data_IF_712570453061
#
_entry.id   IF_712570453061
#
_cell.length_a   1.000
_cell.length_b   1.000
_cell.length_c   1.000
_cell.angle_alpha   90.00
_cell.angle_beta   90.00
_cell.angle_gamma   90.00
#
_symmetry.space_group_name_H-M   'P 1'
#
loop_
_entity.id
_entity.type
_entity.pdbx_description
1 polymer ?
#
# COMPACT_ATOMS: atom_id res chain seq x y z
N UNK A 1 -21.65 1.00 7.64
CA UNK A 1 -21.06 0.96 8.50
C UNK A 1 -19.26 1.36 8.54
N UNK A 2 -18.57 1.87 9.19
CA UNK A 2 -17.19 2.44 9.27
C UNK A 2 -16.77 1.17 9.64
N UNK A 3 -15.16 0.72 9.66
CA UNK A 3 -14.70 -0.19 10.07
C UNK A 3 -13.76 0.20 10.46
N UNK A 4 -13.31 -0.28 11.66
CA UNK A 4 -11.58 0.51 12.05
C UNK A 4 -10.47 -0.61 11.84
N UNK A 5 -8.88 -0.36 11.34
CA UNK A 5 -8.32 -1.45 11.58
C UNK A 5 -7.95 -2.16 12.98
N UNK A 6 -7.51 -3.19 12.63
CA UNK A 6 -7.24 -3.68 14.06
C UNK A 6 -5.91 -3.15 14.36
N UNK A 7 -4.79 -3.20 13.83
CA UNK A 7 -3.37 -2.41 13.69
C UNK A 7 -3.06 -1.26 11.99
N UNK A 8 -2.51 -0.25 12.65
CA UNK A 8 -2.05 0.58 11.99
C UNK A 8 -0.23 0.37 11.46
N UNK A 9 -0.01 0.02 10.49
CA UNK A 9 2.16 0.08 10.24
C UNK A 9 2.38 0.83 9.41
N UNK A 10 3.54 1.39 9.67
CA UNK A 10 4.19 2.42 8.98
C UNK A 10 5.24 2.08 9.03
N UNK A 11 5.68 1.41 7.86
CA UNK A 11 7.09 1.11 7.21
C UNK A 11 7.74 2.09 6.98
N UNK A 12 8.77 2.69 7.41
CA UNK A 12 10.21 3.72 7.20
C UNK A 12 11.54 2.82 6.73
N UNK A 13 11.15 3.60 5.70
CA UNK A 13 12.70 2.69 4.32
C UNK A 13 14.10 2.72 5.36
N UNK A 14 14.83 2.18 5.09
CA UNK A 14 16.03 2.36 5.19
C UNK A 14 16.99 3.15 4.57
N UNK A 15 16.75 3.52 3.18
CA UNK A 15 16.71 4.81 3.11
C UNK A 15 16.48 6.37 3.18
N UNK A 16 15.56 6.55 3.76
CA UNK A 16 14.57 7.42 4.68
C UNK A 16 15.56 8.24 5.29
N UNK A 17 15.08 9.11 5.06
CA UNK A 17 16.13 10.62 5.86
C UNK A 17 16.17 10.51 7.31
N UNK A 18 14.97 10.06 8.01
CA UNK A 18 14.89 9.44 9.34
C UNK A 18 15.50 8.26 9.66
N UNK A 19 15.86 6.99 9.09
CA UNK A 19 16.43 5.93 9.34
C UNK A 19 18.21 6.29 9.32
N UNK A 20 18.84 7.60 8.41
CA UNK A 20 20.13 7.97 8.56
C UNK A 20 20.63 8.58 9.70
N UNK A 21 19.58 8.32 10.79
CA UNK A 21 20.18 9.24 12.30
C UNK A 21 21.46 7.94 12.85
N UNK A 22 22.21 8.60 13.43
CA UNK A 22 22.86 7.17 14.26
C UNK A 22 22.20 7.23 15.54
N UNK A 23 22.13 5.35 16.09
CA UNK A 23 20.59 5.65 17.06
C UNK A 23 19.83 5.88 16.92
N UNK A 24 19.22 5.88 15.95
CA UNK A 24 17.20 6.04 15.58
C UNK A 24 17.01 4.93 16.60
N UNK A 25 16.10 5.23 17.53
CA UNK A 25 15.22 4.02 18.42
C UNK A 25 14.03 5.01 18.31
N UNK A 26 12.49 4.15 18.37
CA UNK A 26 11.24 4.78 18.42
C UNK A 26 10.97 5.50 19.26
N UNK A 27 11.58 5.09 20.42
CA UNK A 27 11.80 6.09 21.42
C UNK A 27 12.04 7.31 21.59
N UNK A 28 13.39 7.67 21.05
CA UNK A 28 14.24 8.85 20.41
C UNK A 28 12.73 9.11 19.65
N UNK A 29 12.55 8.38 18.18
CA UNK A 29 11.63 9.41 17.48
C UNK A 29 10.15 9.75 17.80
N UNK A 30 10.14 9.19 18.98
CA UNK A 30 8.74 9.69 19.55
C UNK A 30 8.80 11.03 20.30
N UNK A 31 10.43 10.73 21.02
CA UNK A 31 10.12 12.28 22.04
C UNK A 31 11.17 13.29 21.53
N UNK A 32 11.63 13.22 19.99
CA UNK A 32 12.13 14.27 19.04
C UNK A 32 10.90 14.80 18.51
N UNK A 33 9.84 14.42 17.90
CA UNK A 33 8.71 14.54 17.09
C UNK A 33 8.04 15.23 18.16
N UNK A 34 7.57 14.95 19.20
CA UNK A 34 6.65 15.37 20.05
C UNK A 34 7.35 16.51 20.78
N UNK A 35 8.56 16.77 21.02
CA UNK A 35 9.08 18.27 21.25
C UNK A 35 9.17 19.07 19.63
N UNK A 36 8.90 18.42 18.87
CA UNK A 36 8.74 19.60 17.53
C UNK A 36 7.98 20.13 17.38
N UNK A 37 6.66 19.25 17.40
CA UNK A 37 5.37 19.35 17.05
C UNK A 37 3.96 18.35 18.32
N UNK A 38 3.59 19.15 19.38
CA UNK A 38 3.14 18.75 20.46
C UNK A 38 1.42 18.24 19.99
N UNK A 39 0.68 18.76 18.66
CA UNK A 39 -0.36 18.16 18.27
C UNK A 39 -0.76 17.34 18.49
N UNK A 40 -2.27 17.31 18.40
CA UNK A 40 -3.09 15.74 18.35
C UNK A 40 -2.98 14.83 17.39
N UNK A 41 -2.10 15.71 15.92
CA UNK A 41 -1.76 14.37 15.01
C UNK A 41 -0.74 14.04 15.53
N UNK A 42 0.03 14.59 15.69
CA UNK A 42 1.22 13.54 16.28
C UNK A 42 1.41 13.02 17.35
N UNK A 43 0.21 12.86 18.26
CA UNK A 43 -0.24 12.12 19.35
C UNK A 43 -0.85 10.98 18.58
N UNK A 44 -1.37 11.07 18.01
CA UNK A 44 -2.05 9.89 17.06
C UNK A 44 -1.11 8.60 16.11
N UNK A 45 0.18 9.20 15.80
CA UNK A 45 1.29 8.66 15.69
C UNK A 45 1.45 7.89 16.67
N UNK A 46 1.55 7.59 17.77
CA UNK A 46 2.06 7.13 18.77
C UNK A 46 0.96 5.90 19.58
N UNK A 47 -0.42 6.55 19.03
CA UNK A 47 -2.03 5.70 19.61
C UNK A 47 -1.12 3.92 19.17
N UNK A 48 -1.91 3.34 20.26
CA UNK A 48 -1.66 1.51 20.78
C UNK A 48 -2.08 0.83 19.49
N UNK A 49 -2.79 1.92 18.38
CA UNK A 49 -3.21 0.83 16.86
C UNK A 49 -2.28 1.10 16.28
N UNK A 50 -1.08 1.95 16.13
CA UNK A 50 0.43 2.11 15.23
C UNK A 50 1.42 1.34 15.39
N UNK A 51 1.64 0.40 14.96
CA UNK A 51 3.16 0.46 14.76
C UNK A 51 3.87 0.82 13.90
N UNK A 52 5.26 1.74 14.16
CA UNK A 52 6.24 2.32 13.45
C UNK A 52 7.24 1.49 13.13
N UNK A 53 7.80 0.50 11.72
CA UNK A 53 8.89 -0.17 11.77
C UNK A 53 9.54 0.51 10.80
N UNK A 54 11.06 0.17 11.22
CA UNK A 54 12.26 0.62 10.49
C UNK A 54 12.95 -0.69 9.65
N UNK A 55 12.32 -0.77 8.50
CA UNK A 55 13.05 -1.75 7.14
C UNK A 55 14.81 -1.73 7.15
N UNK A 56 15.10 -3.24 7.06
CA UNK A 56 16.45 -3.12 6.73
C UNK A 56 16.61 -2.95 5.68
N UNK A 57 15.43 -3.57 4.65
CA UNK A 57 15.83 -3.13 2.96
C UNK A 57 14.60 -2.19 2.55
N UNK A 58 15.37 -1.78 1.03
CA UNK A 58 14.46 -0.69 0.51
C UNK A 58 13.51 -1.12 -0.51
N UNK A 59 12.40 -1.55 -0.61
CA UNK A 59 11.89 -2.08 -2.07
C UNK A 59 11.24 -1.39 -3.17
N UNK A 60 11.62 -0.03 -2.73
CA UNK A 60 10.83 1.23 -3.45
C UNK A 60 9.93 1.56 -2.71
N UNK A 61 8.72 1.95 -3.36
CA UNK A 61 7.56 1.84 -3.61
C UNK A 61 6.61 0.50 -2.96
N UNK A 62 7.45 -1.04 -3.21
CA UNK A 62 6.79 -2.09 -2.76
C UNK A 62 6.91 -2.33 -1.25
N UNK A 63 8.00 -1.80 -0.66
CA UNK A 63 7.98 -1.66 0.86
C UNK A 63 6.79 -1.78 2.15
N UNK A 64 5.81 -0.44 1.20
CA UNK A 64 4.67 -0.54 2.20
C UNK A 64 3.80 -1.90 1.67
N UNK A 65 3.90 -2.87 1.30
CA UNK A 65 3.59 -4.30 1.41
C UNK A 65 4.13 -5.76 1.25
N UNK A 66 5.25 -5.62 0.67
CA UNK A 66 6.02 -6.86 0.49
C UNK A 66 6.41 -7.22 2.56
N UNK A 67 6.84 -6.26 3.21
CA UNK A 67 6.84 -6.90 4.20
C UNK A 67 6.41 -7.62 5.05
N UNK A 68 5.00 -6.68 4.79
CA UNK A 68 3.89 -7.82 5.80
C UNK A 68 2.80 -8.48 5.32
N UNK A 69 3.22 -9.10 3.85
CA UNK A 69 2.62 -10.32 3.17
C UNK A 69 3.62 -11.26 3.56
N UNK A 70 4.87 -11.08 3.40
CA UNK A 70 5.81 -11.87 4.16
C UNK A 70 5.28 -12.54 5.53
N UNK A 71 5.08 -11.55 6.85
CA UNK A 71 4.80 -11.65 8.06
C UNK A 71 3.60 -12.17 8.18
N UNK A 72 2.35 -12.12 6.99
CA UNK A 72 1.35 -12.77 7.41
C UNK A 72 1.30 -13.65 6.34
N UNK A 73 1.80 -13.94 5.39
CA UNK A 73 1.97 -15.12 4.72
C UNK A 73 0.67 -16.09 5.32
N UNK A 74 0.99 -17.16 5.94
CA UNK A 74 0.22 -18.04 6.90
C UNK A 74 -0.87 -17.31 7.30
N UNK A 75 -1.18 -16.41 7.49
CA UNK A 75 -2.88 -15.49 7.99
C UNK A 75 -3.79 -15.43 6.81
N UNK A 76 -4.90 -15.31 6.72
CA UNK A 76 -5.51 -15.06 5.59
C UNK A 76 -6.23 -13.69 5.71
N UNK A 77 -5.43 -12.85 6.74
CA UNK A 77 -6.09 -11.56 7.03
C UNK A 77 -5.87 -10.61 6.06
N UNK A 78 -7.20 -9.89 5.90
CA UNK A 78 -6.68 -8.17 5.03
C UNK A 78 -5.51 -7.68 4.99
N UNK A 79 -5.18 -7.34 4.14
CA UNK A 79 -4.11 -5.92 4.51
C UNK A 79 -4.56 -4.62 3.63
N UNK A 80 -5.22 -3.58 3.94
CA UNK A 80 -5.47 -2.33 3.38
C UNK A 80 -4.23 -1.58 3.23
N UNK A 81 -3.70 -1.45 1.74
CA UNK A 81 -2.43 -0.70 1.93
C UNK A 81 -2.61 0.41 1.21
N UNK A 82 -1.86 1.38 1.87
CA UNK A 82 -2.35 3.06 1.67
C UNK A 82 -1.09 3.70 1.40
N UNK A 83 -1.48 4.87 0.42
CA UNK A 83 -0.12 5.69 0.50
C UNK A 83 0.44 7.27 1.63
N UNK A 84 1.19 7.45 1.64
CA UNK A 84 1.51 8.78 2.49
C UNK A 84 0.89 10.19 2.29
N UNK A 85 0.38 10.25 0.64
CA UNK A 85 -0.02 11.35 0.49
C UNK A 85 -1.67 11.72 0.54
N UNK A 86 -2.20 10.77 0.69
CA UNK A 86 -3.80 10.70 0.81
C UNK A 86 -4.73 10.91 2.00
N UNK A 87 -5.50 11.65 1.70
CA UNK A 87 -6.81 11.38 2.80
C UNK A 87 -7.93 9.96 2.35
N UNK A 88 -8.13 9.50 3.82
CA UNK A 88 -8.76 8.47 2.58
C UNK A 88 -10.07 8.68 3.42
N UNK A 89 -11.37 8.17 2.85
CA UNK A 89 -12.79 8.19 3.46
C UNK A 89 -12.77 7.82 4.69
N UNK A 90 -13.51 7.60 5.69
CA UNK A 90 -13.86 6.99 7.08
C UNK A 90 -14.76 5.43 6.21
N UNK A 91 -15.47 5.22 5.32
CA UNK A 91 -15.53 4.51 4.71
C UNK A 91 -14.75 3.17 3.83
N UNK A 92 -13.71 4.02 3.02
CA UNK A 92 -12.28 3.23 1.73
C UNK A 92 -12.18 1.70 2.83
N UNK A 93 -11.85 1.26 4.12
CA UNK A 93 -11.78 0.08 4.44
C UNK A 93 -12.79 -0.99 4.85
N UNK A 94 -14.29 -0.29 4.92
CA UNK A 94 -14.97 -0.79 5.06
C UNK A 94 -15.56 -1.28 3.62
N UNK A 95 -15.56 -0.53 2.97
CA UNK A 95 -15.39 -0.84 1.15
C UNK A 95 -14.78 -1.87 0.64
N UNK A 96 -13.56 -1.39 0.95
CA UNK A 96 -12.26 -2.89 0.37
C UNK A 96 -13.09 -3.64 0.88
N UNK A 97 -13.05 -3.91 2.02
CA UNK A 97 -13.22 -5.43 2.90
C UNK A 97 -14.65 -6.09 2.73
N UNK A 98 -15.58 -5.93 2.13
CA UNK A 98 -16.94 -5.91 1.83
C UNK A 98 -16.55 -6.49 0.76
N UNK A 99 -16.13 -5.95 -0.08
CA UNK A 99 -15.65 -6.44 -1.72
C UNK A 99 -14.76 -7.04 -1.77
N UNK A 100 -13.78 -7.35 -0.90
CA UNK A 100 -13.01 -8.63 -0.72
C UNK A 100 -13.12 -9.86 -0.36
N UNK A 101 -14.78 -9.85 0.40
CA UNK A 101 -14.95 -11.13 1.13
C UNK A 101 -15.67 -11.74 0.02
N UNK A 102 -16.43 -10.71 -1.22
CA UNK A 102 -17.19 -11.01 -2.29
C UNK A 102 -16.68 -11.50 -3.07
N UNK A 103 -14.59 -11.26 -3.40
CA UNK A 103 -14.45 -11.91 -4.15
C UNK A 103 -12.44 -12.08 -3.60
N UNK A 104 -12.92 -13.24 -3.15
CA UNK A 104 -11.65 -13.67 -2.02
C UNK A 104 -10.19 -14.21 -2.64
N UNK A 105 -10.39 -14.13 -4.11
CA UNK A 105 -9.44 -14.40 -5.06
C UNK A 105 -8.80 -13.03 -5.79
N UNK A 106 -8.88 -11.98 -5.07
CA UNK A 106 -8.88 -10.80 -5.96
C UNK A 106 -7.94 -10.03 -5.31
N UNK A 107 -7.48 -8.98 -5.52
CA UNK A 107 -7.11 -7.74 -4.95
C UNK A 107 -8.25 -6.44 -5.77
N UNK A 108 -8.58 -5.97 -4.12
CA UNK A 108 -9.65 -5.02 -4.59
C UNK A 108 -8.97 -3.55 -4.74
N UNK A 109 -9.09 -3.10 -5.51
CA UNK A 109 -8.54 -1.64 -5.22
C UNK A 109 -9.69 -0.33 -5.92
N UNK A 110 -9.40 1.14 -5.76
CA UNK A 110 -10.38 1.91 -6.43
C UNK A 110 -9.85 2.45 -7.42
N UNK A 111 -8.72 2.23 -7.55
CA UNK A 111 -7.48 2.26 -8.95
C UNK A 111 -7.22 1.02 -9.90
N UNK A 112 -7.21 1.04 -11.04
CA UNK A 112 -6.93 0.03 -12.19
C UNK A 112 -5.64 0.52 -12.76
N UNK A 113 -5.42 -0.19 -14.43
CA UNK A 113 -5.10 0.10 -15.29
C UNK A 113 -6.06 -1.11 -16.42
N UNK A 114 -6.50 -0.95 -17.36
CA UNK A 114 -6.87 -2.25 -18.08
C UNK A 114 -5.68 -2.12 -19.08
N UNK A 115 -5.31 -3.53 -19.18
CA UNK A 115 -4.19 -4.04 -20.15
C UNK A 115 -3.99 -3.99 -21.69
N UNK A 116 -2.96 -3.48 -22.08
CA UNK A 116 -3.20 -3.33 -23.81
C UNK A 116 -2.46 -4.92 -24.47
N UNK A 117 -3.66 -4.84 -25.61
CA UNK A 117 -2.68 -5.82 -26.27
C UNK A 117 -1.59 -6.19 -26.53
N UNK A 118 -1.07 -4.90 -26.43
CA UNK A 118 0.71 -4.76 -26.83
C UNK A 118 1.39 -4.96 -25.73
N UNK A 119 0.97 -4.96 -24.54
CA UNK A 119 1.59 -4.82 -23.39
C UNK A 119 2.32 -4.19 -22.51
N UNK A 120 2.24 -2.78 -23.52
CA UNK A 120 3.34 -1.24 -23.09
C UNK A 120 2.28 -1.04 -21.61
N UNK A 121 3.46 -0.55 -20.51
CA UNK A 121 2.63 0.07 -19.97
C UNK A 121 3.05 1.77 -20.36
N UNK A 122 2.10 2.55 -19.75
CA UNK A 122 2.14 4.17 -19.50
C UNK A 122 1.41 4.12 -21.53
N UNK A 123 0.54 5.66 -21.51
CA UNK A 123 0.58 5.95 -22.92
C UNK A 123 0.90 7.78 -22.69
N UNK A 124 1.57 8.19 -23.27
CA UNK A 124 1.24 10.00 -23.25
C UNK A 124 -0.03 10.44 -23.18
N UNK A 125 -0.15 11.35 -22.05
CA UNK A 125 -1.07 12.38 -22.00
C UNK A 125 -2.35 11.45 -21.97
N UNK A 126 -3.52 12.72 -22.31
CA UNK A 126 -4.71 12.69 -22.22
C UNK A 126 -5.37 11.25 -22.93
N UNK A 127 -4.84 10.68 -23.33
CA UNK A 127 -5.16 9.09 -23.95
C UNK A 127 -4.97 8.04 -22.71
N UNK A 128 -3.99 7.90 -22.18
CA UNK A 128 -3.56 7.09 -20.83
C UNK A 128 -5.31 6.88 -19.87
N UNK A 129 -5.18 8.37 -19.70
CA UNK A 129 -6.22 8.49 -18.41
C UNK A 129 -8.02 8.16 -19.20
N UNK A 130 -8.30 8.35 -20.53
CA UNK A 130 -9.35 8.49 -20.79
C UNK A 130 -9.91 6.89 -21.13
N UNK A 131 -8.54 6.25 -21.89
CA UNK A 131 -9.23 4.49 -22.19
C UNK A 131 -8.38 3.54 -20.77
N UNK A 132 -7.50 3.62 -20.53
CA UNK A 132 -6.74 2.82 -19.59
C UNK A 132 -6.84 2.54 -18.21
N UNK A 133 -7.13 4.14 -17.86
CA UNK A 133 -7.26 4.14 -16.32
C UNK A 133 -8.73 3.91 -15.43
N UNK A 134 -9.02 3.09 -15.05
CA UNK A 134 -9.97 2.82 -14.75
C UNK A 134 -10.28 2.93 -13.11
N UNK A 135 -11.21 4.31 -12.60
CA UNK A 135 -11.02 4.50 -11.33
C UNK A 135 -12.54 4.13 -10.59
N UNK A 136 -12.60 3.97 -9.84
CA UNK A 136 -14.15 3.53 -9.32
C UNK A 136 -15.15 4.24 -8.82
N UNK A 137 -14.57 6.06 -8.54
CA UNK A 137 -16.08 6.48 -8.49
C UNK A 137 -17.09 6.23 -9.67
N UNK A 138 -16.21 6.19 -11.29
CA UNK A 138 -17.17 6.28 -12.51
C UNK A 138 -17.95 5.36 -12.61
N UNK A 139 -17.55 4.16 -11.75
CA UNK A 139 -17.59 2.34 -11.83
C UNK A 139 -19.54 2.59 -11.16
N UNK A 140 -20.35 1.84 -12.05
CA UNK A 140 -21.65 1.20 -11.14
C UNK A 140 -21.52 -0.22 -11.08
N UNK A 141 -20.31 -1.04 -11.25
CA UNK A 141 -20.41 -2.27 -11.12
C UNK A 141 -18.82 -2.33 -10.73
N UNK A 142 -18.48 -3.64 -10.20
CA UNK A 142 -17.00 -4.01 -10.06
C UNK A 142 -16.16 -4.17 -11.76
N UNK A 143 -15.68 -4.03 -11.65
CA UNK A 143 -14.77 -3.91 -13.01
C UNK A 143 -13.17 -4.65 -12.97
N UNK A 144 -12.90 -5.93 -13.28
CA UNK A 144 -11.52 -6.70 -13.71
C UNK A 144 -10.87 -5.72 -14.38
N UNK A 145 -9.46 -5.51 -14.05
CA UNK A 145 -8.31 -4.55 -14.38
C UNK A 145 -7.44 -5.69 -14.70
N UNK A 146 -6.20 -5.26 -15.17
CA UNK A 146 -4.96 -6.01 -15.48
C UNK A 146 -3.85 -6.01 -14.45
N UNK A 147 -4.14 -4.97 -13.99
CA UNK A 147 -3.24 -3.97 -12.81
C UNK A 147 -4.16 -3.36 -11.66
N UNK A 148 -3.79 -3.66 -10.76
CA UNK A 148 -4.37 -2.44 -10.06
C UNK A 148 -3.20 -1.45 -9.59
N UNK A 149 -3.68 -0.37 -9.10
CA UNK A 149 -2.40 0.56 -9.20
C UNK A 149 -2.24 0.60 -7.74
N UNK A 150 -1.38 1.11 -6.93
CA UNK A 150 -0.97 1.72 -5.60
C UNK A 150 -1.22 2.58 -5.52
N UNK A 151 -2.30 3.44 -5.82
CA UNK A 151 -3.00 4.59 -5.71
C UNK A 151 -4.53 4.27 -4.97
N UNK A 152 -4.58 5.81 -4.40
CA UNK A 152 -6.31 5.54 -3.87
C UNK A 152 -6.46 4.10 -2.83
N UNK A 153 -5.42 3.66 -2.16
CA UNK A 153 -5.75 2.36 -1.20
C UNK A 153 -5.94 1.56 -2.70
N UNK A 154 -6.00 -0.01 -1.79
CA UNK A 154 -6.22 -1.37 -1.98
C UNK A 154 -5.96 -2.24 -1.10
N UNK A 155 -7.09 -3.30 -1.04
CA UNK A 155 -6.82 -4.39 0.04
C UNK A 155 -6.39 -5.78 -0.81
N UNK A 156 -5.50 -6.55 -0.26
CA UNK A 156 -4.78 -7.93 -0.51
C UNK A 156 -5.12 -8.84 0.65
N UNK A 157 -5.29 -10.24 0.10
CA UNK A 157 -4.65 -11.26 0.82
C UNK A 157 -3.26 -11.84 0.73
N UNK A 158 -2.82 -11.82 1.97
CA UNK A 158 -1.39 -12.72 1.34
C UNK A 158 -1.87 -13.78 0.88
N UNK A 159 -2.49 -14.99 0.75
CA UNK A 159 -2.86 -15.77 -0.35
C UNK A 159 -2.80 -15.28 -1.29
N UNK A 160 -3.38 -14.54 -1.66
CA UNK A 160 -3.52 -14.52 -3.45
C UNK A 160 -1.75 -14.26 -3.82
N UNK A 161 -0.71 -14.29 -3.14
CA UNK A 161 0.46 -14.14 -3.90
C UNK A 161 1.00 -15.37 -3.62
N UNK A 162 1.94 -16.28 -4.40
CA UNK A 162 2.57 -17.48 -3.92
C UNK A 162 3.77 -17.08 -3.81
N UNK A 163 4.77 -18.38 -3.33
CA UNK A 163 5.98 -18.09 -2.82
C UNK A 163 7.18 -16.96 -3.54
N UNK A 164 6.76 -17.10 -5.17
CA UNK A 164 7.51 -16.26 -5.77
C UNK A 164 7.96 -14.40 -5.90
N UNK A 165 6.68 -13.98 -5.15
CA UNK A 165 6.45 -12.38 -4.95
C UNK A 165 8.00 -12.14 -4.33
N UNK A 166 8.43 -12.69 -3.42
CA UNK A 166 10.04 -12.19 -2.68
C UNK A 166 10.81 -12.36 -3.66
N UNK A 167 10.64 -13.66 -5.27
CA UNK A 167 11.65 -13.61 -6.13
C UNK A 167 12.73 -12.31 -6.67
N UNK A 168 13.69 -12.61 -6.61
CA UNK A 168 14.70 -11.84 -6.75
C UNK A 168 14.25 -11.29 -8.50
N UNK A 169 14.09 -9.56 -8.41
CA UNK A 169 13.88 -9.28 -9.75
C UNK A 169 15.25 -9.05 -10.70
N UNK A 170 16.05 -9.65 -10.28
CA UNK A 170 17.00 -9.80 -10.85
C UNK A 170 16.78 -10.23 -12.50
N UNK A 171 15.94 -11.04 -12.62
CA UNK A 171 15.60 -10.99 -14.02
C UNK A 171 14.42 -10.18 -14.55
N UNK A 172 13.83 -9.34 -13.97
CA UNK A 172 12.92 -8.26 -14.46
C UNK A 172 13.65 -7.41 -15.22
N UNK A 173 13.49 -6.77 -16.26
CA UNK A 173 14.33 -5.96 -17.18
C UNK A 173 14.08 -4.57 -16.01
N UNK A 174 15.33 -3.97 -16.28
CA UNK A 174 15.25 -2.64 -15.23
C UNK A 174 13.74 -1.67 -15.63
N UNK A 175 13.60 -1.66 -16.42
CA UNK A 175 12.72 -0.84 -16.51
C UNK A 175 10.96 -0.92 -15.67
N UNK A 176 11.58 -2.58 -15.09
CA UNK A 176 10.10 -2.65 -13.98
C UNK A 176 10.70 -2.58 -12.49
N UNK A 177 12.03 -2.63 -12.46
CA UNK A 177 12.44 -2.37 -10.90
C UNK A 177 12.22 -0.87 -10.11
N UNK A 178 11.68 -0.17 -11.32
CA UNK A 178 11.56 1.29 -10.73
C UNK A 178 10.33 2.37 -11.31
N UNK A 179 9.43 1.21 -10.36
CA UNK A 179 7.99 2.10 -10.16
C UNK A 179 8.43 3.17 -9.07
#
# INVERSE_FOLDING_TARGET
QTQLPKQIRIYLSPTSLITQQKNLTLEYLRSNIQNLDSSEIITRLFDKLVEIRLEVEDYGPATKFLPIIKEFYSDSQPLMICDDDQYYHPYTLATLYEYSTKYPNSIIGFRGWRVRNDLIWGVPGKYEIAYHIIQSPYLSKIYRVGVVTATDAYLIRPSFFDSHIYNDFNQAPNDIRHV
#
